data_IF_642058463582
#
_entry.id   IF_642058463582
#
_cell.length_a   1.000
_cell.length_b   1.000
_cell.length_c   1.000
_cell.angle_alpha   90.00
_cell.angle_beta   90.00
_cell.angle_gamma   90.00
#
_symmetry.space_group_name_H-M   'P 1'
#
loop_
_entity.id
_entity.type
_entity.pdbx_description
1 polymer ?
#
# COMPACT_ATOMS: atom_id res chain seq x y z
N UNK A 1 -11.02 34.25 -58.22
CA UNK A 1 -11.45 33.39 -57.87
C UNK A 1 -12.59 33.33 -56.73
N UNK A 2 -13.88 32.61 -56.90
CA UNK A 2 -14.70 32.45 -56.64
C UNK A 2 -14.45 32.02 -54.80
N UNK A 3 -15.59 33.31 -53.94
CA UNK A 3 -15.41 32.67 -52.91
C UNK A 3 -15.49 31.48 -51.88
N UNK A 4 -16.51 30.43 -53.01
CA UNK A 4 -16.83 29.24 -52.60
C UNK A 4 -15.61 28.09 -52.33
N UNK A 5 -14.64 28.91 -53.20
CA UNK A 5 -13.45 27.68 -53.44
C UNK A 5 -12.24 28.46 -52.44
N UNK A 6 -12.19 29.75 -51.80
CA UNK A 6 -11.57 30.44 -50.18
C UNK A 6 -11.96 29.29 -49.26
N UNK A 7 -13.82 29.22 -49.33
CA UNK A 7 -14.04 28.80 -48.04
C UNK A 7 -13.86 27.25 -48.16
N UNK A 8 -13.74 26.66 -49.42
CA UNK A 8 -13.53 24.78 -48.96
C UNK A 8 -12.01 24.64 -49.08
N UNK A 9 -10.86 26.24 -49.23
CA UNK A 9 -10.33 25.75 -49.14
C UNK A 9 -9.76 25.77 -47.39
N UNK A 10 -10.26 26.86 -47.14
CA UNK A 10 -10.10 27.14 -45.37
C UNK A 10 -10.85 25.88 -45.15
N UNK A 11 -11.79 25.30 -45.17
CA UNK A 11 -11.76 23.82 -44.25
C UNK A 11 -11.27 23.01 -44.55
N UNK A 12 -10.45 22.88 -45.51
CA UNK A 12 -9.36 21.67 -46.10
C UNK A 12 -8.58 21.87 -45.14
N UNK A 13 -8.03 23.23 -44.82
CA UNK A 13 -6.36 23.73 -43.92
C UNK A 13 -7.00 23.61 -42.63
N UNK A 14 -8.25 23.92 -42.15
CA UNK A 14 -8.70 23.71 -40.71
C UNK A 14 -9.11 22.07 -40.52
N UNK A 15 -9.74 21.18 -41.02
CA UNK A 15 -10.01 20.10 -41.21
C UNK A 15 -8.19 19.13 -41.18
N UNK A 16 -7.34 19.59 -41.84
CA UNK A 16 -5.72 18.99 -41.64
C UNK A 16 -5.60 19.28 -40.64
N UNK A 17 -5.46 20.75 -40.24
CA UNK A 17 -5.08 21.42 -38.72
C UNK A 17 -5.54 20.67 -37.55
N UNK A 18 -6.91 20.24 -37.71
CA UNK A 18 -7.33 19.33 -36.66
C UNK A 18 -7.03 17.94 -36.46
N UNK A 19 -6.49 17.41 -37.59
CA UNK A 19 -5.91 15.99 -37.65
C UNK A 19 -4.61 16.01 -37.15
N UNK A 20 -4.54 17.03 -37.27
CA UNK A 20 -2.62 17.11 -36.66
C UNK A 20 -2.76 17.47 -35.26
N UNK A 21 -3.61 18.29 -34.91
CA UNK A 21 -3.71 18.68 -33.32
C UNK A 21 -3.88 17.26 -33.01
N UNK A 22 -5.03 16.12 -33.31
CA UNK A 22 -5.37 15.57 -32.75
C UNK A 22 -4.01 13.71 -32.40
N UNK A 23 -3.49 13.87 -33.27
CA UNK A 23 -2.17 13.15 -33.62
C UNK A 23 -1.42 14.00 -32.60
N UNK A 24 -1.01 15.07 -32.57
CA UNK A 24 -0.42 15.85 -31.63
C UNK A 24 -0.57 15.40 -29.87
N UNK A 25 -2.11 15.28 -29.71
CA UNK A 25 -2.48 15.49 -28.32
C UNK A 25 -2.28 13.69 -28.13
N UNK A 26 -2.80 12.90 -28.49
CA UNK A 26 -2.41 11.77 -28.82
C UNK A 26 -1.23 11.38 -28.14
N UNK A 27 -0.23 11.71 -28.79
CA UNK A 27 1.14 11.42 -28.18
C UNK A 27 1.65 12.16 -26.85
N UNK A 28 1.31 13.61 -27.25
CA UNK A 28 1.11 13.99 -25.56
C UNK A 28 0.56 12.77 -24.44
N UNK A 29 -0.37 12.27 -24.47
CA UNK A 29 -1.42 11.56 -23.36
C UNK A 29 -0.38 10.41 -23.18
N UNK A 30 -0.15 9.84 -24.37
CA UNK A 30 1.59 8.42 -24.23
C UNK A 30 2.37 9.36 -23.24
N UNK A 31 3.05 10.24 -23.68
CA UNK A 31 4.10 10.87 -23.01
C UNK A 31 3.93 11.20 -21.63
N UNK A 32 2.75 12.05 -21.20
CA UNK A 32 2.44 11.98 -20.02
C UNK A 32 2.14 11.16 -19.30
N UNK A 33 1.51 9.85 -19.61
CA UNK A 33 1.25 8.63 -19.10
C UNK A 33 2.65 7.58 -18.47
N UNK A 34 3.59 8.01 -19.72
CA UNK A 34 5.10 7.19 -19.05
C UNK A 34 5.56 8.15 -18.27
N UNK A 35 5.41 9.76 -18.10
CA UNK A 35 6.23 10.52 -17.22
C UNK A 35 5.26 10.34 -15.83
N UNK A 36 4.15 10.02 -15.59
CA UNK A 36 3.35 10.01 -14.57
C UNK A 36 3.58 8.59 -14.02
N UNK A 37 3.85 7.35 -14.83
CA UNK A 37 4.28 6.07 -14.25
C UNK A 37 5.31 6.33 -13.90
N UNK A 38 6.43 6.74 -14.16
CA UNK A 38 8.26 7.03 -13.62
C UNK A 38 8.06 7.50 -12.56
N UNK A 39 6.88 8.77 -12.57
CA UNK A 39 7.18 9.64 -10.94
C UNK A 39 6.51 8.59 -10.28
N UNK A 40 5.30 8.07 -10.13
CA UNK A 40 5.23 7.05 -9.26
C UNK A 40 6.13 5.93 -8.77
N UNK A 41 6.77 5.57 -9.65
CA UNK A 41 7.65 4.63 -9.54
C UNK A 41 8.96 5.25 -8.66
N UNK A 42 9.56 6.47 -8.79
CA UNK A 42 10.58 7.30 -8.50
C UNK A 42 10.32 7.34 -7.16
N UNK A 43 8.99 8.37 -6.60
CA UNK A 43 8.15 8.19 -5.14
C UNK A 43 8.15 7.00 -4.77
N UNK A 44 7.81 5.78 -5.00
CA UNK A 44 7.79 4.83 -4.33
C UNK A 44 9.17 3.95 -3.94
N UNK A 45 10.05 4.58 -4.97
CA UNK A 45 11.18 3.55 -4.21
C UNK A 45 11.98 4.69 -3.48
N UNK A 46 11.87 6.31 -3.48
CA UNK A 46 12.43 7.00 -3.00
C UNK A 46 12.07 7.11 -0.90
N UNK A 47 10.54 6.70 -1.10
CA UNK A 47 10.10 6.42 0.04
C UNK A 47 10.22 5.20 0.79
N UNK A 48 10.86 4.22 0.21
CA UNK A 48 11.47 2.86 0.32
C UNK A 48 12.82 2.93 0.88
N UNK A 49 13.75 3.96 -0.15
CA UNK A 49 15.09 3.90 0.06
C UNK A 49 15.03 4.50 1.86
N UNK A 50 14.82 6.23 1.91
CA UNK A 50 13.95 6.92 3.12
C UNK A 50 14.21 5.93 4.29
N UNK A 51 13.33 4.80 4.04
CA UNK A 51 12.76 4.02 5.78
C UNK A 51 13.60 3.42 6.17
N UNK A 52 14.48 2.43 4.53
CA UNK A 52 15.63 1.94 4.69
C UNK A 52 17.16 2.35 5.41
N UNK A 53 16.96 3.76 4.68
CA UNK A 53 18.19 4.61 5.26
C UNK A 53 18.07 5.41 6.95
N UNK A 54 16.94 5.90 7.13
CA UNK A 54 16.98 6.04 8.41
C UNK A 54 16.49 4.67 9.06
N UNK A 55 16.35 3.62 9.26
CA UNK A 55 16.33 2.39 9.96
C UNK A 55 17.69 2.38 9.94
N UNK A 56 18.49 2.16 9.09
CA UNK A 56 20.00 2.31 9.53
C UNK A 56 20.75 2.97 10.42
N UNK A 57 20.90 3.85 10.56
CA UNK A 57 20.64 5.25 10.84
C UNK A 57 20.50 5.31 12.23
N UNK A 58 19.19 5.31 12.50
CA UNK A 58 18.67 5.32 14.10
C UNK A 58 18.77 4.22 14.80
N UNK A 59 20.39 4.32 16.01
CA UNK A 59 19.94 3.06 16.51
C UNK A 59 18.92 2.87 17.76
N UNK A 60 18.26 3.74 18.32
CA UNK A 60 17.36 3.05 19.50
C UNK A 60 16.15 2.58 17.69
N UNK A 61 16.15 3.22 16.48
CA UNK A 61 15.00 2.75 16.06
C UNK A 61 15.40 0.88 15.64
N UNK A 62 16.38 1.09 14.69
CA UNK A 62 17.12 -0.65 15.11
C UNK A 62 16.61 -1.74 15.71
N UNK A 63 17.41 -0.95 17.07
CA UNK A 63 17.34 -1.78 18.44
C UNK A 63 15.43 -2.43 18.40
N UNK A 64 14.90 -1.01 18.50
CA UNK A 64 13.02 -1.29 18.73
C UNK A 64 12.76 -2.52 17.32
N UNK A 65 13.17 -2.31 15.58
CA UNK A 65 12.82 -3.29 14.91
C UNK A 65 13.42 -4.76 15.28
N UNK A 66 14.58 -4.67 15.90
CA UNK A 66 15.18 -6.27 15.84
C UNK A 66 14.38 -6.94 17.35
N UNK A 67 13.31 -6.42 17.75
CA UNK A 67 12.77 -7.22 19.22
C UNK A 67 12.08 -8.39 18.79
N UNK A 68 12.06 -9.32 19.31
CA UNK A 68 10.76 -10.05 18.94
C UNK A 68 9.70 -9.67 19.74
N UNK A 69 9.03 -8.95 18.35
CA UNK A 69 7.25 -8.24 18.98
C UNK A 69 6.30 -9.41 19.08
N UNK A 70 6.70 -10.40 19.34
CA UNK A 70 6.20 -12.06 19.39
C UNK A 70 5.89 -12.63 20.87
N UNK A 71 6.74 -12.65 21.89
CA UNK A 71 7.59 -13.15 22.95
C UNK A 71 8.02 -11.98 23.73
N UNK A 72 8.50 -10.68 23.29
CA UNK A 72 8.80 -9.82 24.41
C UNK A 72 7.70 -9.15 24.99
N UNK A 73 7.44 -8.67 26.32
CA UNK A 73 7.15 -8.40 27.39
C UNK A 73 7.38 -6.93 26.97
N UNK A 74 6.53 -6.26 26.07
CA UNK A 74 5.98 -4.91 25.53
C UNK A 74 5.78 -3.92 26.35
N UNK A 75 6.55 -2.87 26.52
CA UNK A 75 5.21 -1.98 27.64
C UNK A 75 4.50 -1.00 26.68
N UNK A 76 3.91 -0.34 27.37
CA UNK A 76 2.66 0.51 26.73
C UNK A 76 3.56 1.29 25.16
N UNK A 77 4.38 1.94 25.86
CA UNK A 77 4.96 2.96 24.84
C UNK A 77 5.82 2.23 23.40
N UNK A 78 6.30 0.65 24.03
CA UNK A 78 6.67 -0.13 22.50
C UNK A 78 5.69 -0.70 21.83
N UNK A 79 4.45 -1.02 22.26
CA UNK A 79 3.32 -1.58 21.58
C UNK A 79 2.84 -0.65 21.17
N UNK A 80 2.43 0.87 21.15
CA UNK A 80 1.99 1.79 20.34
C UNK A 80 2.93 2.08 19.62
N UNK A 81 4.60 1.89 19.42
CA UNK A 81 5.65 2.09 18.26
C UNK A 81 5.22 0.87 17.60
N UNK A 82 5.12 -0.69 18.42
CA UNK A 82 4.43 -1.55 16.78
C UNK A 82 3.38 -1.16 16.13
N UNK A 83 2.27 -0.78 16.81
CA UNK A 83 1.15 -0.15 16.16
C UNK A 83 1.10 0.71 14.89
N UNK A 84 2.08 1.76 15.43
CA UNK A 84 1.88 2.59 14.36
C UNK A 84 3.02 2.15 12.99
N UNK A 85 3.73 1.43 13.53
CA UNK A 85 4.89 0.82 12.61
C UNK A 85 3.80 0.02 11.69
N UNK A 86 3.02 -0.73 12.59
CA UNK A 86 2.42 -1.97 11.50
C UNK A 86 1.53 -0.64 10.61
N UNK A 87 0.47 0.13 11.10
CA UNK A 87 -0.29 0.81 10.50
C UNK A 87 0.44 1.71 9.34
N UNK A 88 1.56 1.85 9.32
CA UNK A 88 2.56 2.67 8.37
C UNK A 88 2.89 1.39 6.90
N UNK A 89 3.09 0.38 7.49
CA UNK A 89 2.95 -0.63 6.32
C UNK A 89 1.51 -1.09 5.74
N UNK A 90 0.75 -1.05 6.21
CA UNK A 90 -0.45 -1.39 6.08
C UNK A 90 -0.41 -0.68 4.88
N UNK A 91 -0.97 1.52 5.18
CA UNK A 91 -0.60 2.46 4.48
C UNK A 91 0.16 1.92 3.36
N UNK A 92 1.09 2.01 3.25
CA UNK A 92 2.02 1.77 2.53
C UNK A 92 1.65 0.92 1.39
N UNK A 93 1.68 -0.15 1.20
CA UNK A 93 0.42 -1.74 0.86
C UNK A 93 -0.81 -1.04 0.49
N UNK A 94 -1.96 -0.64 1.10
CA UNK A 94 -2.67 0.14 0.15
C UNK A 94 -2.77 0.71 -0.82
N UNK A 95 -1.91 1.86 -1.07
CA UNK A 95 -1.46 2.71 -1.66
C UNK A 95 -1.02 2.12 -2.97
N UNK A 96 -0.49 1.27 -2.70
CA UNK A 96 0.71 0.50 -3.73
C UNK A 96 -0.35 -0.82 -4.46
N UNK A 97 -1.71 -1.10 -3.87
CA UNK A 97 -1.97 -2.69 -4.26
C UNK A 97 -3.08 -1.30 -5.54
N UNK A 98 -3.32 -0.54 -4.99
CA UNK A 98 -4.65 0.36 -5.50
C UNK A 98 -4.13 1.19 -6.80
N UNK A 99 -2.63 1.40 -6.57
CA UNK A 99 -1.84 1.39 -7.79
C UNK A 99 -1.38 1.06 -8.83
N UNK A 100 -1.20 -0.37 -8.32
CA UNK A 100 -1.12 -1.51 -9.46
C UNK A 100 -2.70 -1.85 -9.72
N UNK A 101 -3.23 -2.21 -9.38
CA UNK A 101 -4.66 -2.08 -10.33
C UNK A 101 -4.72 -1.39 -10.57
N UNK A 102 -4.90 -0.52 -10.62
CA UNK A 102 -5.31 1.25 -11.59
C UNK A 102 -4.23 1.29 -12.65
N UNK A 103 -3.21 0.38 -12.90
CA UNK A 103 -2.03 0.06 -13.85
C UNK A 103 -1.57 1.47 -14.27
N UNK A 104 -1.32 2.37 -12.75
CA UNK A 104 -0.23 3.41 -12.31
C UNK A 104 1.46 3.15 -12.49
N UNK A 105 1.08 1.69 -11.49
CA UNK A 105 2.89 1.36 -11.23
C UNK A 105 2.74 0.32 -11.05
N UNK A 106 4.25 -0.41 -11.66
CA UNK A 106 4.70 -2.29 -12.07
C UNK A 106 4.20 -2.49 -10.60
N UNK A 107 3.60 -3.77 -10.86
CA UNK A 107 3.41 -5.18 -10.17
C UNK A 107 4.67 -5.49 -8.82
N UNK A 108 5.82 -5.43 -9.82
CA UNK A 108 7.32 -5.80 -8.55
C UNK A 108 7.38 -4.83 -7.74
N UNK A 109 6.81 -3.36 -7.17
CA UNK A 109 6.43 -2.84 -6.28
C UNK A 109 5.37 -3.13 -5.52
N UNK A 110 4.27 -3.66 -5.60
CA UNK A 110 3.13 -4.82 -4.82
C UNK A 110 4.05 -5.98 -4.39
N UNK A 111 4.87 -6.83 -4.89
CA UNK A 111 5.71 -8.16 -5.06
C UNK A 111 6.89 -7.78 -3.98
N UNK A 112 7.29 -6.86 -4.24
CA UNK A 112 8.39 -6.51 -2.49
C UNK A 112 7.59 -6.48 -1.54
N UNK A 113 6.59 -5.55 -1.66
CA UNK A 113 5.84 -5.26 -0.20
C UNK A 113 5.43 -6.70 0.57
N UNK A 114 4.53 -7.58 -0.62
CA UNK A 114 3.41 -9.00 -0.13
C UNK A 114 4.70 -9.46 0.39
N UNK A 115 6.21 -9.87 -0.44
CA UNK A 115 7.25 -10.78 -0.02
C UNK A 115 8.10 -10.31 1.58
N UNK A 116 8.32 -8.97 1.41
CA UNK A 116 8.32 -8.32 3.30
C UNK A 116 7.77 -8.52 4.14
N UNK A 117 6.01 -7.92 3.80
CA UNK A 117 5.25 -8.66 5.08
C UNK A 117 4.80 -9.97 4.93
N UNK A 118 5.16 -10.89 4.18
CA UNK A 118 5.22 -12.45 4.68
C UNK A 118 6.29 -13.13 5.68
N UNK A 119 7.09 -12.13 5.60
CA UNK A 119 8.26 -12.72 6.38
C UNK A 119 8.54 -12.10 8.23
N UNK A 120 7.24 -11.46 8.13
CA UNK A 120 7.54 -10.70 9.38
C UNK A 120 6.45 -10.33 10.43
N UNK A 121 5.96 -9.05 10.34
CA UNK A 121 5.37 -8.47 11.77
C UNK A 121 3.61 -9.29 11.57
N UNK A 122 3.25 -9.17 10.43
CA UNK A 122 1.85 -9.74 10.74
C UNK A 122 1.82 -11.70 10.79
N UNK A 123 2.82 -12.25 10.99
CA UNK A 123 2.54 -13.82 11.80
C UNK A 123 2.86 -13.14 13.41
N UNK A 124 2.59 -12.07 13.75
CA UNK A 124 2.48 -11.57 15.34
C UNK A 124 1.09 -11.78 15.89
N UNK A 125 0.88 -11.51 16.64
CA UNK A 125 -0.42 -11.49 17.76
C UNK A 125 -0.46 -9.85 17.01
N UNK A 126 0.10 -8.85 17.26
CA UNK A 126 0.21 -7.39 17.00
C UNK A 126 -0.58 -7.11 15.69
N UNK A 127 0.67 -7.84 14.71
CA UNK A 127 -0.22 -7.62 13.63
C UNK A 127 -1.48 -8.32 12.80
N UNK A 128 -1.56 -9.73 13.45
CA UNK A 128 -2.83 -9.93 13.31
C UNK A 128 -4.06 -8.58 13.98
N UNK A 129 -4.32 -8.06 15.14
CA UNK A 129 -4.72 -7.31 15.98
C UNK A 129 -4.94 -5.66 14.78
N UNK A 130 -3.68 -5.24 14.29
CA UNK A 130 -3.44 -4.31 13.56
C UNK A 130 -4.39 -4.69 12.26
N UNK A 131 -3.95 -5.79 11.79
CA UNK A 131 -5.18 -6.35 10.93
C UNK A 131 -6.76 -6.67 10.63
N UNK A 132 -7.22 -6.86 11.63
CA UNK A 132 -8.37 -7.12 12.26
C UNK A 132 -9.50 -5.54 12.27
N UNK A 133 -8.24 -4.71 13.03
CA UNK A 133 -9.13 -3.25 12.72
C UNK A 133 -8.90 -2.73 11.91
N UNK A 134 -8.11 -2.93 10.62
CA UNK A 134 -7.98 -2.20 9.48
C UNK A 134 -8.64 -2.46 8.14
N UNK A 135 -8.40 -3.74 8.08
CA UNK A 135 -9.44 -4.77 6.92
C UNK A 135 -10.78 -4.38 7.07
N UNK A 136 -11.56 -3.78 8.01
CA UNK A 136 -13.08 -3.13 7.24
C UNK A 136 -13.03 -1.74 6.78
N UNK A 137 -11.62 -1.44 6.45
CA UNK A 137 -12.11 -0.10 5.73
C UNK A 137 -11.66 -0.62 4.22
N UNK A 138 -11.50 -1.31 3.76
CA UNK A 138 -11.10 -2.15 2.45
C UNK A 138 -12.07 -2.99 1.66
N UNK A 139 -11.84 -2.81 0.61
CA UNK A 139 -12.56 -3.71 -0.33
C UNK A 139 -12.89 -5.58 0.26
N UNK A 140 -13.91 -6.32 0.03
CA UNK A 140 -13.52 -7.53 0.12
C UNK A 140 -12.50 -8.12 -0.86
N UNK A 141 -12.66 -7.36 -2.26
CA UNK A 141 -11.21 -7.99 -3.17
C UNK A 141 -9.75 -7.80 -2.45
N UNK A 142 -9.36 -6.77 -1.92
CA UNK A 142 -8.37 -6.78 -0.89
C UNK A 142 -8.03 -7.46 -0.12
N UNK A 143 -9.25 -7.73 0.76
CA UNK A 143 -9.10 -8.44 2.17
C UNK A 143 -8.70 -10.00 1.80
N UNK A 144 -9.46 -10.47 0.70
CA UNK A 144 -8.85 -11.61 0.32
C UNK A 144 -7.44 -12.00 -0.23
N UNK A 145 -7.54 -10.96 -0.85
CA UNK A 145 -6.11 -10.71 -1.69
C UNK A 145 -5.07 -10.82 -0.34
N UNK A 146 -5.09 -10.23 0.13
CA UNK A 146 -4.20 -9.23 1.56
C UNK A 146 -3.89 -11.33 2.57
N UNK A 147 -5.04 -11.52 2.79
CA UNK A 147 -5.22 -12.84 3.94
C UNK A 147 -4.21 -13.59 2.81
N UNK A 148 -4.41 -14.35 1.24
CA UNK A 148 -4.50 -15.26 0.90
C UNK A 148 -2.43 -14.99 0.47
N UNK A 149 -2.25 -13.47 0.45
CA UNK A 149 -0.18 -13.27 -0.08
C UNK A 149 0.00 -12.86 0.95
N UNK A 150 -0.32 -12.58 2.71
CA UNK A 150 0.43 -12.44 3.50
C UNK A 150 -0.02 -13.10 4.71
N UNK A 151 -0.97 -13.21 4.86
CA UNK A 151 -1.05 -13.78 6.23
C UNK A 151 -0.51 -15.31 5.48
N UNK A 152 -0.60 -16.51 6.69
CA UNK A 152 -0.35 -17.87 6.49
C UNK A 152 -1.55 -18.68 7.63
N UNK A 153 -2.82 -18.81 7.04
CA UNK A 153 -3.60 -19.25 7.72
C UNK A 153 -3.66 -20.43 8.57
N UNK A 154 -2.62 -20.86 8.21
CA UNK A 154 -2.08 -22.30 9.59
C UNK A 154 -1.03 -21.73 10.42
N UNK A 155 -0.56 -20.57 10.34
CA UNK A 155 0.39 -19.85 11.20
C UNK A 155 -0.89 -19.20 12.22
N UNK A 156 -1.76 -18.41 11.96
CA UNK A 156 -2.77 -17.74 12.73
C UNK A 156 -3.28 -18.92 13.50
N UNK A 157 -3.36 -19.87 12.61
CA UNK A 157 -4.54 -21.06 13.70
C UNK A 157 -3.83 -21.24 14.59
N UNK A 158 -2.68 -21.49 14.73
CA UNK A 158 -1.69 -22.11 15.45
C UNK A 158 -1.23 -20.89 16.74
N UNK A 159 -0.87 -19.68 16.36
CA UNK A 159 -1.21 -18.69 16.98
C UNK A 159 -2.42 -18.31 18.12
N UNK A 160 -3.38 -18.31 16.73
CA UNK A 160 -5.23 -18.41 17.84
C UNK A 160 -5.16 -19.50 19.03
N UNK A 161 -4.46 -20.52 18.73
CA UNK A 161 -4.62 -21.51 19.75
C UNK A 161 -3.35 -21.46 21.17
N UNK A 162 -2.05 -20.87 20.35
CA UNK A 162 -0.97 -20.60 21.45
C UNK A 162 -1.98 -19.63 22.49
N UNK A 163 -2.52 -18.55 21.70
CA UNK A 163 -2.57 -17.68 22.81
C UNK A 163 -4.35 -17.93 23.72
N UNK A 164 -5.50 -18.63 23.03
CA UNK A 164 -6.34 -19.55 23.99
C UNK A 164 -5.56 -20.23 24.85
N UNK A 165 -4.46 -21.07 24.75
CA UNK A 165 -3.85 -21.48 25.64
C UNK A 165 -2.98 -19.94 26.90
N UNK A 166 -1.62 -19.67 26.65
CA UNK A 166 -1.77 -19.05 27.23
C UNK A 166 -2.42 -17.86 28.19
N UNK A 167 -3.64 -17.61 27.41
CA UNK A 167 -4.68 -16.40 28.33
C UNK A 167 -5.89 -16.63 27.74
N UNK A 168 -6.67 -17.69 28.17
CA UNK A 168 -8.35 -18.11 27.62
C UNK A 168 -9.01 -16.86 27.88
N UNK A 169 -8.64 -15.65 28.77
CA UNK A 169 -9.26 -14.50 28.75
C UNK A 169 -8.88 -13.45 28.11
N UNK A 170 -7.84 -13.72 26.48
CA UNK A 170 -7.44 -12.29 25.94
C UNK A 170 -8.54 -11.57 25.03
N UNK A 171 -9.62 -12.02 24.89
CA UNK A 171 -10.80 -12.01 24.24
C UNK A 171 -11.84 -11.10 25.17
N UNK A 172 -11.82 -11.17 26.27
CA UNK A 172 -12.14 -10.33 27.22
C UNK A 172 -11.82 -9.08 27.93
N UNK A 173 -10.15 -9.21 27.34
CA UNK A 173 -9.61 -8.05 28.01
C UNK A 173 -9.49 -7.01 26.95
N UNK A 174 -9.83 -6.89 25.62
CA UNK A 174 -10.01 -5.83 24.02
C UNK A 174 -11.06 -5.10 25.08
N UNK A 175 -12.03 -4.77 26.24
CA UNK A 175 -13.02 -4.12 26.68
C UNK A 175 -12.00 -2.96 27.24
N UNK A 176 -10.94 -2.43 27.39
CA UNK A 176 -10.27 -0.89 27.31
C UNK A 176 -9.63 -0.64 25.96
N UNK A 177 -10.39 0.01 25.57
CA UNK A 177 -10.26 1.80 24.79
C UNK A 177 -10.37 1.14 23.41
N UNK A 178 -10.93 0.66 22.32
CA UNK A 178 -11.36 0.86 21.08
C UNK A 178 -13.27 1.17 21.13
N UNK A 179 -13.15 2.42 21.28
CA UNK A 179 -14.76 2.96 21.17
C UNK A 179 -14.90 3.05 19.67
N UNK A 180 -15.34 2.42 18.61
CA UNK A 180 -15.61 2.12 17.79
C UNK A 180 -17.62 1.82 17.87
N UNK A 181 -17.75 3.46 18.46
CA UNK A 181 -19.39 3.97 18.64
C UNK A 181 -19.21 5.06 18.65
N UNK A 182 -18.51 6.39 18.10
CA UNK A 182 -19.52 7.49 17.22
C UNK A 182 -19.46 7.52 16.21
#
# INVERSE_FOLDING_TARGET
MDINNLGSLGELIAALATVLTLIYLSAQIRQTNLITKARFGHEITERTYERYFQSAKDNEFSEFLAKDWATEDLNKSETQRVLNFSVMLLVDLFDIYDKVDQGLVEKKHLDFRTHVLRTGIFRSPLGLRAWNFWKITREKTFVEWFEHNIIDQRAIEQLVNEMNEKDPKWKENESISFRIDD
#
